data_IF_289215382009
#
_entry.id   IF_289215382009
#
_cell.length_a   1.000
_cell.length_b   1.000
_cell.length_c   1.000
_cell.angle_alpha   90.00
_cell.angle_beta   90.00
_cell.angle_gamma   90.00
#
_symmetry.space_group_name_H-M   'P 1'
#
loop_
_entity.id
_entity.type
_entity.pdbx_description
1 polymer ?
#
# COMPACT_ATOMS: atom_id res chain seq x y z
N UNK A 1 4.68 26.60 14.56
CA UNK A 1 4.68 26.75 13.17
C UNK A 1 4.56 25.78 12.21
N UNK A 2 3.43 26.07 11.65
CA UNK A 2 2.77 25.18 10.92
C UNK A 2 3.74 23.83 10.21
N UNK A 3 3.33 22.71 10.24
CA UNK A 3 3.51 21.50 9.48
C UNK A 3 4.10 21.92 7.84
N UNK A 4 3.75 22.57 7.01
CA UNK A 4 3.96 22.89 5.89
C UNK A 4 4.88 23.48 6.22
N UNK A 5 4.93 24.58 6.57
CA UNK A 5 6.36 25.61 6.80
C UNK A 5 7.45 25.39 7.76
N UNK A 6 7.58 24.30 8.50
CA UNK A 6 8.74 23.51 9.28
C UNK A 6 9.46 22.54 8.31
N UNK A 7 8.07 22.13 7.19
CA UNK A 7 8.57 21.16 6.31
C UNK A 7 9.81 21.71 5.15
N UNK A 8 9.35 23.12 4.56
CA UNK A 8 9.67 23.81 3.97
C UNK A 8 11.05 24.21 3.95
N UNK A 9 11.01 24.82 5.29
CA UNK A 9 12.31 25.28 6.14
C UNK A 9 13.08 24.23 6.51
N UNK A 10 13.33 23.11 6.56
CA UNK A 10 13.80 22.00 6.92
C UNK A 10 14.36 21.43 5.54
N UNK A 11 14.09 21.09 4.38
CA UNK A 11 14.25 21.06 2.94
C UNK A 11 16.11 21.27 3.47
N UNK A 12 16.33 22.57 3.45
CA UNK A 12 18.10 22.68 2.94
C UNK A 12 18.73 22.12 3.85
N UNK A 13 18.46 22.12 5.35
CA UNK A 13 19.17 21.20 6.53
C UNK A 13 19.32 19.93 5.52
N UNK A 14 18.22 19.24 5.16
CA UNK A 14 18.38 17.33 4.90
C UNK A 14 19.13 17.51 3.93
N UNK A 15 18.86 18.77 2.45
CA UNK A 15 19.88 18.56 1.27
C UNK A 15 21.40 18.45 1.75
N UNK A 16 21.48 19.41 2.59
CA UNK A 16 22.96 19.39 2.90
C UNK A 16 23.42 18.22 3.91
N UNK A 17 22.11 17.27 4.26
CA UNK A 17 22.68 16.07 5.30
C UNK A 17 22.71 14.68 3.93
N UNK A 18 22.38 15.15 2.97
CA UNK A 18 22.07 13.93 1.96
C UNK A 18 23.19 13.86 0.60
N UNK A 19 23.99 15.07 0.62
CA UNK A 19 25.04 15.17 -0.10
C UNK A 19 24.44 15.98 -1.39
N UNK A 20 24.72 16.96 -1.63
CA UNK A 20 24.07 18.29 -2.59
C UNK A 20 24.60 17.47 -4.24
N UNK A 21 25.51 16.54 -4.30
CA UNK A 21 26.02 16.12 -5.40
C UNK A 21 24.72 14.60 -5.73
N UNK A 22 24.03 14.22 -5.13
CA UNK A 22 23.06 13.30 -5.93
C UNK A 22 22.76 13.41 -6.76
N UNK A 23 22.74 12.40 -7.48
CA UNK A 23 21.52 12.40 -8.98
C UNK A 23 20.48 12.62 -9.10
N UNK A 24 19.42 12.89 -7.99
CA UNK A 24 17.93 12.95 -7.54
C UNK A 24 18.06 14.48 -6.97
N UNK A 25 19.11 15.46 -6.76
CA UNK A 25 18.89 16.79 -6.30
C UNK A 25 17.90 17.57 -6.72
N UNK A 26 18.15 17.26 -8.73
CA UNK A 26 17.54 18.92 -9.39
C UNK A 26 16.03 17.92 -8.77
N UNK A 27 15.21 17.12 -8.79
CA UNK A 27 14.31 16.07 -8.79
C UNK A 27 13.93 16.33 -7.44
N UNK A 28 14.05 16.45 -6.45
CA UNK A 28 13.94 16.69 -4.82
C UNK A 28 13.81 18.17 -4.64
N UNK A 29 14.34 19.46 -5.21
CA UNK A 29 14.38 20.54 -5.48
C UNK A 29 12.93 21.02 -6.18
N UNK A 30 12.62 20.11 -7.57
CA UNK A 30 11.28 20.52 -8.13
C UNK A 30 10.29 20.60 -7.46
N UNK A 31 10.05 19.09 -6.67
CA UNK A 31 9.66 18.26 -5.54
C UNK A 31 8.71 18.77 -5.18
N UNK A 32 9.82 19.85 -3.83
CA UNK A 32 9.61 20.94 -2.36
C UNK A 32 8.93 22.23 -3.04
N UNK A 33 8.99 22.81 -4.02
CA UNK A 33 8.22 23.29 -4.79
C UNK A 33 6.89 23.14 -4.98
N UNK A 34 6.73 21.84 -5.39
CA UNK A 34 5.79 21.48 -6.35
C UNK A 34 4.31 21.37 -4.80
N UNK A 35 5.14 20.92 -3.89
CA UNK A 35 4.80 20.69 -2.90
C UNK A 35 4.42 22.32 -1.93
N UNK A 36 5.17 22.73 -1.97
CA UNK A 36 5.11 24.67 -1.65
C UNK A 36 3.96 25.25 -2.06
N UNK A 37 3.87 25.10 -3.59
CA UNK A 37 2.39 25.75 -4.37
C UNK A 37 1.31 25.15 -3.87
N UNK A 38 1.09 23.47 -4.03
CA UNK A 38 0.10 22.68 -3.58
C UNK A 38 -0.30 22.37 -2.23
N UNK A 39 0.59 22.58 -1.21
CA UNK A 39 0.33 22.82 0.22
C UNK A 39 -0.34 20.79 0.73
N UNK A 40 -0.53 20.80 2.03
CA UNK A 40 -1.63 19.49 2.04
C UNK A 40 -2.84 19.48 1.30
N UNK A 41 -3.38 18.31 0.78
CA UNK A 41 -4.69 17.94 0.20
C UNK A 41 -5.72 18.42 1.58
N UNK A 42 -6.92 18.83 0.75
CA UNK A 42 -7.85 19.23 1.60
C UNK A 42 -9.57 19.24 1.15
N UNK A 43 -10.59 18.93 1.65
CA UNK A 43 -11.49 18.39 1.04
C UNK A 43 -11.96 19.51 0.30
N UNK A 44 -11.85 20.29 -0.12
CA UNK A 44 -11.92 20.75 -1.42
C UNK A 44 -11.83 20.09 -2.69
N UNK A 45 -10.99 19.68 -2.55
CA UNK A 45 -10.40 18.76 -3.73
C UNK A 45 -11.04 17.01 -3.79
N UNK A 46 -11.79 16.90 -5.15
CA UNK A 46 -13.04 15.99 -5.27
C UNK A 46 -12.21 14.90 -4.73
N UNK A 47 -11.05 14.26 -5.30
CA UNK A 47 -9.98 13.17 -4.22
C UNK A 47 -10.12 12.99 -2.87
N UNK A 48 -10.13 14.21 -2.49
CA UNK A 48 -10.14 14.32 -0.78
C UNK A 48 -11.16 14.35 -0.06
N UNK A 49 -12.31 14.45 -0.42
CA UNK A 49 -13.74 15.06 -0.30
C UNK A 49 -14.51 14.40 1.19
N UNK A 50 -13.87 12.92 1.19
CA UNK A 50 -14.40 12.21 2.31
C UNK A 50 -12.98 12.49 3.18
N UNK A 51 -11.69 12.69 3.12
CA UNK A 51 -10.76 11.99 3.84
C UNK A 51 -9.81 13.46 4.20
N UNK A 52 -9.42 13.72 5.27
CA UNK A 52 -9.36 14.72 6.29
C UNK A 52 -8.21 14.63 6.78
N UNK A 53 -7.02 15.74 6.57
CA UNK A 53 -5.30 15.57 7.17
C UNK A 53 -5.50 16.59 7.82
N UNK A 54 -6.41 17.41 8.25
CA UNK A 54 -6.57 18.23 9.26
C UNK A 54 -5.80 18.43 10.86
N UNK A 55 -6.83 17.13 11.34
CA UNK A 55 -6.10 16.77 12.76
C UNK A 55 -4.16 16.18 12.71
N UNK A 56 -4.08 15.53 11.72
CA UNK A 56 -2.82 15.11 11.60
C UNK A 56 -1.72 15.73 11.08
N UNK A 57 -1.89 16.89 10.46
CA UNK A 57 -1.34 18.50 9.97
C UNK A 57 -0.84 19.02 11.23
N UNK A 58 -1.65 19.07 12.37
CA UNK A 58 -1.53 19.41 13.29
C UNK A 58 -0.23 19.27 14.43
N UNK A 59 -0.36 18.02 14.67
CA UNK A 59 0.91 17.20 15.36
C UNK A 59 2.46 17.98 14.95
N UNK A 60 2.94 18.17 16.25
CA UNK A 60 4.06 18.49 16.20
C UNK A 60 5.44 17.65 15.55
N UNK A 61 5.32 16.80 14.63
CA UNK A 61 6.42 15.45 14.14
C UNK A 61 7.85 16.22 14.04
N UNK A 62 8.61 15.30 14.36
CA UNK A 62 10.23 14.86 14.27
C UNK A 62 9.65 14.39 12.35
N UNK A 63 10.34 15.24 12.09
CA UNK A 63 10.69 15.00 10.41
C UNK A 63 11.19 13.96 10.08
N UNK A 64 12.88 14.30 10.68
CA UNK A 64 13.78 12.37 10.31
C UNK A 64 14.03 12.34 12.18
N UNK A 65 14.26 11.45 12.27
CA UNK A 65 15.13 10.74 13.60
C UNK A 65 16.45 11.06 13.35
N UNK A 66 16.98 11.23 14.80
CA UNK A 66 18.29 11.68 14.55
C UNK A 66 19.07 10.63 14.88
N UNK A 67 18.58 9.90 15.85
CA UNK A 67 18.96 8.75 15.97
C UNK A 67 18.46 7.30 15.46
N UNK A 68 19.74 6.29 15.04
CA UNK A 68 19.26 4.73 15.00
C UNK A 68 19.17 3.90 16.24
N UNK A 69 17.96 3.74 16.00
CA UNK A 69 17.32 3.20 17.03
C UNK A 69 17.53 1.84 16.48
N UNK A 70 18.15 0.63 17.85
CA UNK A 70 18.16 -0.48 18.01
C UNK A 70 16.64 -1.54 18.34
N UNK A 71 16.37 -2.23 17.69
CA UNK A 71 15.30 -3.20 18.05
C UNK A 71 15.96 -4.45 18.36
N UNK A 72 15.65 -5.09 19.75
CA UNK A 72 15.67 -6.35 19.50
C UNK A 72 14.06 -7.10 18.85
N UNK A 73 15.28 -8.44 18.28
CA UNK A 73 14.03 -9.43 17.63
C UNK A 73 13.11 -9.96 18.39
N UNK A 74 13.95 -10.38 19.53
CA UNK A 74 12.67 -11.20 20.77
C UNK A 74 10.92 -10.03 20.62
N UNK A 75 11.48 -8.31 20.87
CA UNK A 75 10.22 -7.62 20.76
C UNK A 75 9.18 -7.52 19.64
N UNK A 76 9.66 -7.68 18.72
CA UNK A 76 9.35 -7.73 17.41
C UNK A 76 8.99 -8.76 15.95
N UNK A 77 9.25 -9.99 16.75
CA UNK A 77 9.24 -11.30 16.09
C UNK A 77 7.86 -11.59 15.48
N UNK A 78 6.87 -11.30 16.56
CA UNK A 78 5.37 -11.46 16.09
C UNK A 78 4.79 -10.99 15.03
N UNK A 79 5.60 -9.24 14.49
CA UNK A 79 5.33 -8.82 13.58
C UNK A 79 5.87 -9.30 12.23
N UNK A 80 6.38 -10.13 12.24
CA UNK A 80 7.54 -11.43 10.60
C UNK A 80 5.92 -12.31 10.94
N UNK A 81 6.30 -12.80 9.60
CA UNK A 81 5.29 -13.78 9.32
C UNK A 81 6.15 -15.29 9.49
N UNK A 82 5.07 -16.05 10.51
CA UNK A 82 5.53 -17.18 11.19
C UNK A 82 5.84 -18.32 10.13
N UNK A 83 7.23 -19.11 10.34
CA UNK A 83 7.56 -20.08 9.23
C UNK A 83 8.08 -19.78 8.05
N UNK A 84 7.86 -18.73 7.33
CA UNK A 84 7.96 -18.43 5.92
C UNK A 84 9.96 -18.11 6.09
N UNK A 85 10.11 -18.61 4.69
CA UNK A 85 11.69 -18.16 4.37
C UNK A 85 11.57 -17.25 3.45
N UNK A 86 11.74 -15.98 3.92
CA UNK A 86 11.87 -14.31 3.21
C UNK A 86 13.18 -13.87 2.81
N UNK A 87 13.81 -13.38 1.91
CA UNK A 87 14.62 -11.88 1.97
C UNK A 87 14.21 -10.84 3.22
N UNK A 88 14.49 -10.58 4.61
CA UNK A 88 13.61 -9.13 4.98
C UNK A 88 14.58 -8.58 4.58
N UNK A 89 14.15 -7.19 4.87
CA UNK A 89 14.31 -6.11 4.50
C UNK A 89 13.65 -4.78 5.40
N UNK A 90 14.36 -4.58 6.91
CA UNK A 90 13.79 -3.92 8.01
C UNK A 90 14.42 -2.59 8.01
N UNK A 91 13.38 -1.86 8.07
CA UNK A 91 14.06 -0.34 8.59
C UNK A 91 12.80 0.06 10.21
N UNK A 92 13.82 1.02 10.57
CA UNK A 92 13.82 1.12 12.17
C UNK A 92 13.50 2.78 12.04
N UNK A 93 12.41 3.64 12.38
CA UNK A 93 12.28 4.89 12.27
C UNK A 93 12.91 5.14 10.87
N UNK A 94 12.82 4.84 9.65
CA UNK A 94 13.26 5.47 8.26
C UNK A 94 14.96 4.58 8.31
N UNK A 95 15.39 4.48 9.04
CA UNK A 95 16.59 3.42 8.81
C UNK A 95 16.85 2.02 8.65
N UNK A 96 17.30 1.64 7.89
CA UNK A 96 18.53 -0.06 7.66
C UNK A 96 18.35 -0.38 8.47
N UNK A 97 17.62 -1.30 9.02
CA UNK A 97 18.73 -2.35 10.07
C UNK A 97 19.33 -3.49 9.55
N UNK A 98 20.36 -3.47 9.52
CA UNK A 98 20.98 -4.71 9.00
C UNK A 98 21.02 -5.97 9.73
N UNK A 99 20.80 -5.94 11.25
CA UNK A 99 20.75 -6.83 11.80
C UNK A 99 19.88 -7.92 12.08
N UNK A 100 18.39 -7.38 11.88
CA UNK A 100 17.02 -7.63 11.46
C UNK A 100 17.02 -7.77 10.19
N UNK A 101 17.21 -7.43 8.98
CA UNK A 101 17.35 -7.66 7.64
C UNK A 101 18.32 -9.09 7.32
N UNK A 102 17.55 -9.92 6.37
CA UNK A 102 18.30 -10.47 5.45
C UNK A 102 18.53 -10.85 4.02
N UNK A 103 18.94 -9.73 3.30
CA UNK A 103 19.09 -9.13 2.20
C UNK A 103 20.07 -10.02 0.84
N UNK A 104 21.01 -11.01 1.27
CA UNK A 104 21.86 -11.74 0.45
C UNK A 104 21.18 -12.80 -0.31
N UNK A 105 21.05 -12.75 -1.60
CA UNK A 105 20.96 -13.31 -2.42
C UNK A 105 21.56 -13.63 -3.75
N UNK A 106 22.07 -14.60 -4.58
CA UNK A 106 22.70 -14.56 -5.86
C UNK A 106 21.66 -14.35 -6.86
N UNK A 107 21.18 -13.44 -7.57
CA UNK A 107 20.51 -13.35 -9.19
C UNK A 107 19.42 -12.22 -8.86
N UNK A 108 19.52 -11.21 -7.34
CA UNK A 108 18.51 -10.33 -7.02
C UNK A 108 19.92 -9.24 -7.01
N UNK A 109 19.50 -7.97 -6.86
CA UNK A 109 20.33 -6.95 -6.37
C UNK A 109 18.55 -6.06 -4.95
N UNK A 110 18.68 -6.57 -4.27
CA UNK A 110 18.86 -5.42 -3.10
C UNK A 110 19.37 -4.66 -2.49
N UNK A 111 18.81 -3.03 -2.43
CA UNK A 111 20.23 -1.87 -1.67
C UNK A 111 19.31 -1.11 -0.74
N UNK A 112 19.08 -0.44 -0.12
CA UNK A 112 18.80 0.53 0.58
C UNK A 112 18.66 1.90 -0.51
N UNK A 113 17.83 2.90 -0.73
CA UNK A 113 18.00 4.09 -1.81
C UNK A 113 19.52 4.15 -2.30
N UNK A 114 19.87 5.02 -0.84
CA UNK A 114 21.07 5.88 -0.62
C UNK A 114 22.36 5.51 -0.91
N UNK A 115 22.21 3.56 -0.99
CA UNK A 115 23.19 3.26 -1.22
C UNK A 115 23.29 2.63 -2.69
N UNK A 116 22.20 2.48 -3.23
CA UNK A 116 21.93 2.18 -4.32
C UNK A 116 22.31 3.15 -5.32
N UNK A 117 22.11 4.69 -5.19
CA UNK A 117 22.28 5.93 -6.03
C UNK A 117 24.08 6.11 -6.14
N UNK A 118 24.77 5.72 -5.17
CA UNK A 118 26.25 6.22 -4.97
C UNK A 118 27.16 4.71 -4.94
N UNK A 119 26.16 3.57 -5.88
CA UNK A 119 27.18 2.49 -6.63
C UNK A 119 27.06 2.91 -7.90
N UNK A 120 27.59 2.60 -8.89
CA UNK A 120 27.83 2.99 -10.19
C UNK A 120 26.65 1.80 -10.98
N UNK A 121 27.29 0.68 -10.43
CA UNK A 121 26.16 -0.29 -10.86
C UNK A 121 24.67 0.17 -11.12
N UNK A 122 24.10 0.49 -9.78
CA UNK A 122 22.74 0.86 -9.58
C UNK A 122 21.74 1.96 -9.90
N UNK A 123 23.32 3.08 -9.68
CA UNK A 123 22.53 4.19 -10.00
C UNK A 123 22.26 4.94 -11.20
N UNK A 124 22.64 4.14 -12.37
CA UNK A 124 22.24 3.71 -13.77
C UNK A 124 20.65 3.68 -14.05
N UNK A 125 20.41 2.27 -13.47
CA UNK A 125 18.80 1.68 -13.10
C UNK A 125 17.96 2.74 -12.13
N UNK A 126 18.75 3.26 -11.51
CA UNK A 126 17.75 4.29 -10.55
C UNK A 126 17.27 5.41 -11.26
N UNK A 127 18.58 5.81 -12.10
CA UNK A 127 18.22 6.88 -12.84
C UNK A 127 17.00 6.74 -14.36
N UNK A 128 17.10 5.80 -14.18
CA UNK A 128 16.19 5.52 -15.40
C UNK A 128 14.63 5.15 -14.77
N UNK A 129 14.46 5.35 -13.61
CA UNK A 129 13.30 4.19 -13.19
C UNK A 129 13.16 5.46 -12.02
N UNK A 130 13.67 5.95 -11.53
CA UNK A 130 13.36 7.01 -9.96
C UNK A 130 12.18 8.14 -10.48
N UNK A 131 11.20 8.13 -9.55
CA UNK A 131 10.09 9.18 -10.51
C UNK A 131 9.57 9.30 -11.71
N UNK A 132 9.49 7.92 -12.52
CA UNK A 132 9.19 8.25 -13.78
C UNK A 132 7.94 7.44 -14.00
N UNK A 133 7.09 7.00 -13.08
CA UNK A 133 5.72 6.59 -12.65
C UNK A 133 5.19 7.13 -11.79
N UNK A 134 5.87 7.57 -10.82
CA UNK A 134 5.42 8.68 -9.25
C UNK A 134 4.58 9.82 -10.54
N UNK A 135 3.09 10.53 -9.91
CA UNK A 135 2.64 11.34 -10.24
C UNK A 135 2.98 13.16 -9.79
N UNK A 136 3.78 14.03 -10.17
CA UNK A 136 4.29 14.81 -9.76
C UNK A 136 3.37 15.73 -9.34
N UNK A 137 2.33 15.87 -10.03
CA UNK A 137 0.99 16.37 -9.78
C UNK A 137 0.15 16.18 -8.70
N UNK A 138 0.69 15.39 -7.48
CA UNK A 138 0.13 15.01 -6.00
C UNK A 138 0.89 15.42 -4.98
N UNK A 139 0.50 15.85 -4.38
CA UNK A 139 0.86 16.66 -3.23
C UNK A 139 1.93 15.85 -2.39
N UNK A 140 1.46 14.89 -2.05
CA UNK A 140 1.29 13.80 -1.16
C UNK A 140 3.03 13.05 -1.69
N UNK A 141 2.78 12.74 -3.27
CA UNK A 141 3.68 11.90 -4.29
C UNK A 141 4.84 13.16 -3.64
N UNK A 142 4.71 13.91 -4.27
CA UNK A 142 5.96 15.41 -4.19
C UNK A 142 6.83 15.71 -3.05
N UNK A 143 5.71 15.98 -1.73
CA UNK A 143 6.54 15.74 -0.19
C UNK A 143 7.17 14.70 -0.37
N UNK A 144 6.74 13.34 -0.19
CA UNK A 144 7.92 12.09 -0.26
C UNK A 144 8.75 12.35 -1.39
N UNK A 145 8.87 12.99 -2.67
CA UNK A 145 10.27 13.03 -3.51
C UNK A 145 11.21 13.35 -2.79
N UNK A 146 10.42 15.13 -1.96
CA UNK A 146 11.37 16.01 -1.84
C UNK A 146 12.12 15.21 -0.66
N UNK A 147 11.59 14.80 0.14
CA UNK A 147 12.44 13.76 1.38
C UNK A 147 12.61 12.33 1.40
N UNK A 148 12.46 12.04 0.19
CA UNK A 148 13.60 10.52 -0.17
C UNK A 148 14.87 10.67 -0.19
N UNK A 149 14.75 9.53 1.20
CA UNK A 149 16.26 9.14 1.88
C UNK A 149 16.58 8.43 2.05
N UNK A 150 15.30 7.25 2.02
CA UNK A 150 15.75 5.72 2.56
C UNK A 150 14.51 5.37 1.98
N UNK A 151 14.35 3.97 1.59
CA UNK A 151 13.23 2.91 1.04
C UNK A 151 14.84 2.49 0.76
N UNK A 152 13.97 1.27 -0.30
CA UNK A 152 14.09 0.07 -0.83
C UNK A 152 14.52 0.47 -2.14
N UNK A 153 15.65 -0.06 -2.85
CA UNK A 153 15.92 -0.80 -4.43
C UNK A 153 15.64 -2.12 -4.19
N UNK A 154 14.87 -2.66 -5.35
CA UNK A 154 14.55 -4.18 -5.76
C UNK A 154 14.81 -3.87 -7.19
N UNK A 155 15.89 -4.50 -7.36
CA UNK A 155 15.93 -5.37 -9.05
C UNK A 155 16.06 -6.40 -9.45
N UNK A 156 15.50 -7.22 -9.70
CA UNK A 156 14.95 -8.37 -10.21
C UNK A 156 15.88 -8.36 -12.04
N UNK A 157 16.87 -8.81 -11.79
CA UNK A 157 17.21 -9.32 -13.69
C UNK A 157 16.30 -10.15 -14.63
N UNK A 158 16.95 -9.94 -15.72
CA UNK A 158 16.30 -11.00 -16.41
C UNK A 158 16.10 -12.63 -16.24
N UNK A 159 15.01 -13.19 -16.59
CA UNK A 159 14.87 -14.28 -16.75
C UNK A 159 15.16 -15.23 -15.13
N UNK A 160 15.25 -14.77 -13.94
CA UNK A 160 14.82 -15.24 -13.01
C UNK A 160 13.24 -15.09 -11.75
N UNK A 161 13.13 -16.05 -11.50
CA UNK A 161 12.13 -16.53 -10.57
C UNK A 161 12.61 -16.52 -9.00
N UNK A 162 11.94 -15.60 -8.18
CA UNK A 162 12.66 -15.90 -7.17
C UNK A 162 11.63 -17.09 -6.32
N UNK A 163 12.42 -18.01 -5.93
CA UNK A 163 11.65 -18.69 -4.82
C UNK A 163 11.10 -18.37 -3.45
N UNK A 164 11.63 -17.48 -2.93
CA UNK A 164 11.43 -16.73 -1.82
C UNK A 164 10.91 -15.25 -1.99
N UNK A 165 9.70 -15.06 -1.04
CA UNK A 165 8.95 -13.73 -1.15
C UNK A 165 10.12 -12.60 -0.68
N UNK A 166 10.16 -11.57 -1.16
CA UNK A 166 11.07 -10.47 -0.26
C UNK A 166 9.56 -10.00 0.87
N UNK A 167 10.09 -10.01 2.45
CA UNK A 167 9.49 -9.02 2.86
C UNK A 167 9.90 -7.93 3.54
N UNK A 168 9.10 -7.09 3.39
CA UNK A 168 9.58 -5.81 3.52
C UNK A 168 9.11 -5.24 5.13
N UNK A 169 9.65 -4.67 5.96
CA UNK A 169 8.88 -4.09 7.43
C UNK A 169 9.46 -2.92 7.62
N UNK A 170 8.54 -2.05 7.78
CA UNK A 170 8.79 -0.37 8.86
C UNK A 170 8.71 -0.59 9.87
N UNK A 171 9.38 -0.54 11.25
CA UNK A 171 8.96 -0.40 12.13
C UNK A 171 9.34 1.34 12.78
N UNK A 172 8.14 1.94 13.68
CA UNK A 172 8.16 2.69 14.34
C UNK A 172 8.53 3.07 15.28
N UNK A 173 9.25 3.38 16.10
CA UNK A 173 9.83 3.09 17.82
C UNK A 173 9.05 3.83 18.71
N UNK A 174 8.85 5.20 18.09
CA UNK A 174 8.74 6.15 19.07
C UNK A 174 9.19 6.82 20.43
N UNK A 175 10.25 6.82 20.24
CA UNK A 175 11.14 7.48 20.84
C UNK A 175 11.06 8.67 20.82
N UNK A 176 10.47 9.45 19.64
CA UNK A 176 10.10 10.92 19.29
C UNK A 176 8.23 11.13 19.95
N UNK A 177 8.26 12.18 20.27
CA UNK A 177 7.05 12.31 20.57
C UNK A 177 5.92 11.90 19.53
N UNK A 178 5.97 12.79 18.60
CA UNK A 178 5.26 12.50 17.06
C UNK A 178 6.50 12.26 16.09
N UNK A 179 6.19 11.27 15.31
CA UNK A 179 7.48 10.91 14.03
C UNK A 179 6.53 10.59 12.42
N UNK A 180 7.43 11.56 11.60
CA UNK A 180 6.78 11.47 10.29
C UNK A 180 8.22 10.95 9.32
N UNK A 181 7.50 9.86 8.55
CA UNK A 181 8.21 9.31 6.98
C UNK A 181 7.89 8.90 6.62
N UNK A 182 8.89 8.85 5.96
CA UNK A 182 8.84 9.27 4.26
C UNK A 182 9.73 7.92 3.14
N UNK A 183 8.87 7.06 3.43
CA UNK A 183 10.00 5.77 2.94
C UNK A 183 9.43 5.60 1.58
N UNK A 184 10.55 5.62 0.56
CA UNK A 184 10.69 6.01 -1.38
C UNK A 184 11.21 4.35 -1.82
N UNK A 185 10.27 3.62 -2.58
CA UNK A 185 10.65 2.11 -2.97
C UNK A 185 10.64 2.51 -4.12
N UNK A 186 11.74 1.65 -5.16
CA UNK A 186 11.83 1.59 -6.34
C UNK A 186 12.00 0.13 -6.75
N UNK A 187 10.96 -0.72 -7.38
CA UNK A 187 10.86 -1.73 -7.78
C UNK A 187 11.06 -2.18 -9.13
N UNK A 188 12.14 -2.71 -9.70
CA UNK A 188 12.05 -3.10 -11.02
C UNK A 188 11.99 -4.67 -11.25
N UNK A 189 11.44 -5.29 -11.50
CA UNK A 189 11.43 -6.58 -12.49
C UNK A 189 11.42 -6.64 -14.01
N UNK A 190 12.66 -7.05 -13.95
CA UNK A 190 13.39 -7.21 -15.93
C UNK A 190 12.31 -8.59 -16.24
N UNK A 191 12.40 -8.32 -18.12
CA UNK A 191 11.80 -9.55 -18.72
C UNK A 191 11.66 -11.01 -17.99
N UNK A 192 10.61 -11.65 -18.27
CA UNK A 192 11.05 -13.38 -17.83
C UNK A 192 11.24 -13.40 -16.45
N UNK A 193 10.73 -12.15 -15.71
CA UNK A 193 11.18 -12.59 -14.05
C UNK A 193 9.86 -12.57 -13.12
N UNK A 194 10.23 -13.30 -12.09
CA UNK A 194 8.99 -13.40 -11.16
C UNK A 194 9.56 -12.95 -9.59
N UNK A 195 8.39 -12.22 -8.85
CA UNK A 195 9.01 -12.23 -7.51
C UNK A 195 7.34 -11.53 -6.84
N UNK A 196 7.35 -12.40 -5.57
CA UNK A 196 6.50 -11.99 -4.52
C UNK A 196 7.15 -11.06 -3.16
N UNK A 197 6.10 -9.93 -3.19
CA UNK A 197 6.69 -8.98 -1.97
C UNK A 197 5.48 -8.91 -1.02
N UNK A 198 6.01 -8.71 0.57
CA UNK A 198 5.12 -8.54 1.26
C UNK A 198 5.48 -7.35 1.79
N UNK A 199 5.24 -6.39 2.06
CA UNK A 199 5.47 -4.93 3.00
C UNK A 199 4.05 -4.59 3.98
N UNK A 200 4.70 -4.10 5.63
CA UNK A 200 3.48 -4.14 5.97
C UNK A 200 4.61 -2.57 6.75
N UNK A 201 3.67 -2.30 7.61
CA UNK A 201 4.35 -0.61 8.68
C UNK A 201 3.40 -1.05 10.23
N UNK A 202 4.46 -1.00 10.75
CA UNK A 202 4.19 -1.60 12.20
C UNK A 202 4.56 -0.38 13.55
N UNK A 203 3.87 0.17 14.38
CA UNK A 203 3.86 1.30 15.36
C UNK A 203 4.19 0.26 16.62
N UNK A 204 5.31 0.58 17.16
CA UNK A 204 5.73 -0.26 18.33
C UNK A 204 5.47 1.29 19.70
N UNK A 205 4.74 2.26 19.42
CA UNK A 205 3.92 3.25 20.14
C UNK A 205 2.55 3.60 19.76
N UNK A 206 2.17 3.92 21.19
CA UNK A 206 0.93 5.12 20.98
C UNK A 206 1.16 6.27 20.39
N UNK A 207 2.20 7.19 20.61
CA UNK A 207 2.79 8.40 19.67
C UNK A 207 2.43 8.66 18.15
N UNK A 208 1.81 9.69 17.88
CA UNK A 208 1.03 9.63 16.39
C UNK A 208 2.54 9.40 15.38
N UNK A 209 1.72 8.99 14.58
CA UNK A 209 2.68 8.20 13.40
C UNK A 209 2.42 8.93 12.04
N UNK A 210 3.01 9.42 11.27
CA UNK A 210 2.43 9.85 10.30
C UNK A 210 3.66 9.13 9.09
N UNK A 211 3.05 8.25 8.39
CA UNK A 211 3.80 7.62 7.28
C UNK A 211 3.45 8.52 5.83
N UNK A 212 3.90 8.54 4.93
CA UNK A 212 3.52 8.73 3.52
C UNK A 212 4.84 8.53 2.74
N UNK A 213 4.34 7.10 2.11
CA UNK A 213 5.22 6.53 0.99
C UNK A 213 4.57 6.57 -0.20
N UNK A 214 5.76 6.21 -0.87
CA UNK A 214 5.86 5.83 -2.28
C UNK A 214 6.30 4.84 -2.95
N UNK A 215 5.87 4.08 -3.78
CA UNK A 215 6.56 2.61 -4.20
C UNK A 215 6.10 2.97 -5.83
N UNK A 216 7.22 3.06 -6.36
CA UNK A 216 7.09 2.71 -8.05
C UNK A 216 7.99 1.34 -8.34
N UNK A 217 6.65 0.44 -9.45
CA UNK A 217 7.23 -0.91 -9.56
C UNK A 217 6.32 -0.86 -10.82
N UNK A 218 8.19 -1.04 -11.64
CA UNK A 218 8.23 -1.48 -13.16
C UNK A 218 8.07 -2.63 -13.36
N UNK A 219 7.28 -3.29 -14.37
CA UNK A 219 7.01 -4.78 -14.70
C UNK A 219 7.43 -4.76 -15.95
N UNK A 220 8.67 -5.15 -16.57
CA UNK A 220 8.81 -5.43 -18.02
C UNK A 220 8.23 -6.45 -18.47
N UNK A 221 8.75 -6.59 -19.44
CA UNK A 221 7.98 -7.51 -20.83
C UNK A 221 7.81 -9.01 -20.04
N UNK A 222 6.87 -9.60 -19.96
CA UNK A 222 6.11 -10.68 -19.08
C UNK A 222 6.88 -11.20 -17.98
N UNK A 223 6.54 -10.12 -17.31
CA UNK A 223 7.18 -9.91 -15.78
C UNK A 223 6.03 -10.54 -14.74
N UNK A 224 5.97 -11.13 -13.91
CA UNK A 224 5.02 -11.03 -12.88
C UNK A 224 5.37 -10.70 -11.43
N UNK A 225 4.67 -10.26 -10.81
CA UNK A 225 4.36 -9.37 -9.41
C UNK A 225 3.19 -10.23 -8.70
N UNK A 226 3.58 -10.42 -7.74
CA UNK A 226 2.41 -10.04 -6.41
C UNK A 226 3.00 -9.06 -5.41
N UNK A 227 2.22 -8.42 -5.08
CA UNK A 227 2.58 -7.80 -4.22
C UNK A 227 1.30 -7.11 -2.86
N UNK A 228 1.86 -7.92 -1.77
CA UNK A 228 0.91 -7.83 -0.60
C UNK A 228 1.12 -6.96 0.25
N UNK A 229 0.06 -6.16 0.54
CA UNK A 229 0.33 -5.02 1.63
C UNK A 229 -0.71 -5.32 2.74
N UNK A 230 0.16 -5.46 3.96
CA UNK A 230 -0.76 -5.29 5.23
C UNK A 230 -0.48 -4.10 5.97
N UNK A 231 -1.53 -3.70 6.52
CA UNK A 231 -1.83 -2.63 7.26
C UNK A 231 -2.78 -2.48 8.73
N UNK A 232 -2.38 -2.82 9.75
CA UNK A 232 -2.27 -3.34 10.85
C UNK A 232 -1.71 -2.28 11.63
N UNK A 233 -1.69 -1.50 11.78
CA UNK A 233 -1.01 -0.36 12.87
C UNK A 233 -1.83 -0.10 13.59
N UNK A 234 -1.41 0.28 14.86
CA UNK A 234 -2.19 1.36 16.11
C UNK A 234 -2.95 2.04 16.03
N UNK A 235 -3.73 2.63 16.67
CA UNK A 235 -4.62 3.66 16.66
C UNK A 235 -4.40 4.89 16.31
N UNK A 236 -3.12 5.46 16.72
CA UNK A 236 -2.90 6.87 16.64
C UNK A 236 -1.73 6.86 15.13
N UNK A 237 -1.58 6.03 14.56
CA UNK A 237 -0.86 5.83 13.29
C UNK A 237 -1.67 6.24 12.29
N UNK A 238 -1.03 6.92 10.81
CA UNK A 238 -1.53 7.60 10.10
C UNK A 238 -0.92 6.96 8.72
N UNK A 239 -1.31 6.52 7.95
CA UNK A 239 -0.93 5.93 6.73
C UNK A 239 -1.05 6.77 5.16
N UNK A 240 -0.62 7.28 4.29
CA UNK A 240 -0.51 7.41 3.20
C UNK A 240 0.34 7.08 2.31
N UNK A 241 -0.39 6.19 1.57
CA UNK A 241 0.47 5.12 0.56
C UNK A 241 -0.01 5.84 -0.87
N UNK A 242 1.18 5.92 -1.97
CA UNK A 242 0.84 5.67 -3.19
C UNK A 242 1.63 4.65 -3.66
N UNK A 243 1.16 3.58 -4.45
CA UNK A 243 2.00 3.04 -5.37
C UNK A 243 1.33 3.16 -7.05
N UNK A 244 2.73 3.51 -7.71
CA UNK A 244 2.39 3.51 -8.80
C UNK A 244 3.23 2.41 -9.81
N UNK A 245 2.16 1.71 -10.79
CA UNK A 245 3.03 0.15 -11.24
C UNK A 245 2.92 0.52 -13.07
N UNK A 246 3.92 0.75 -13.53
CA UNK A 246 3.87 0.45 -14.87
C UNK A 246 4.52 -0.55 -15.74
N UNK A 247 3.21 -0.95 -16.14
CA UNK A 247 3.24 -2.24 -16.52
C UNK A 247 3.68 -2.35 -18.73
N UNK A 248 4.91 -3.65 -18.78
CA UNK A 248 5.19 -4.36 -20.36
C UNK A 248 4.42 -5.04 -21.29
N UNK A 249 4.76 -5.22 -22.34
CA UNK A 249 4.04 -6.40 -22.70
C UNK A 249 3.30 -7.91 -21.99
N UNK A 250 2.18 -8.44 -21.87
CA UNK A 250 2.83 -9.99 -21.58
C UNK A 250 2.60 -10.08 -19.82
N UNK A 251 2.52 -9.04 -19.37
CA UNK A 251 3.27 -8.74 -17.40
C UNK A 251 1.75 -8.57 -16.92
N UNK A 252 1.96 -9.63 -15.73
CA UNK A 252 0.72 -10.16 -14.59
C UNK A 252 1.21 -9.37 -13.69
N UNK A 253 0.87 -8.10 -13.20
CA UNK A 253 1.07 -7.92 -11.73
C UNK A 253 -0.83 -7.63 -10.43
N UNK A 254 -0.73 -8.53 -9.75
CA UNK A 254 -1.32 -8.57 -8.65
C UNK A 254 -0.80 -7.98 -7.53
N UNK A 255 -2.05 -6.83 -6.97
CA UNK A 255 -2.03 -6.27 -5.86
C UNK A 255 -2.72 -6.93 -4.55
N UNK A 256 -2.40 -7.23 -3.52
CA UNK A 256 -3.55 -7.45 -2.32
C UNK A 256 -3.67 -6.42 -1.02
N UNK A 257 -4.58 -5.71 -0.53
CA UNK A 257 -4.31 -4.38 0.61
C UNK A 257 -5.37 -5.06 1.77
N UNK A 258 -4.52 -5.47 2.53
CA UNK A 258 -5.16 -5.74 3.79
C UNK A 258 -4.99 -4.40 4.80
N UNK A 259 -6.19 -4.12 5.16
CA UNK A 259 -6.23 -2.71 6.19
C UNK A 259 -7.33 -3.00 7.23
N UNK A 260 -6.31 -2.98 8.39
CA UNK A 260 -7.00 -3.78 9.35
C UNK A 260 -6.93 -3.16 10.53
N UNK A 261 -5.83 -1.79 10.53
CA UNK A 261 -5.32 -0.71 11.75
C UNK A 261 -5.56 0.30 11.63
N UNK A 262 -4.72 1.46 12.18
CA UNK A 262 -4.25 2.86 12.09
C UNK A 262 -5.61 3.96 12.49
N UNK A 263 -5.50 5.31 12.58
CA UNK A 263 -6.33 5.86 12.41
C UNK A 263 -7.03 6.40 11.47
N UNK A 264 -6.17 6.62 10.35
CA UNK A 264 -6.28 6.94 8.82
C UNK A 264 -5.18 6.57 8.35
N UNK A 265 -5.59 5.14 6.97
CA UNK A 265 -5.36 4.61 6.11
C UNK A 265 -5.59 5.03 4.70
N UNK A 266 -4.81 5.60 3.81
CA UNK A 266 -5.06 6.56 2.55
C UNK A 266 -4.27 5.37 1.46
N UNK A 267 -4.99 4.87 0.50
CA UNK A 267 -4.26 4.04 -0.12
C UNK A 267 -4.37 4.32 -1.90
N UNK A 268 -3.41 4.72 -2.21
CA UNK A 268 -3.73 5.56 -3.88
C UNK A 268 -2.46 4.43 -4.71
N UNK A 269 -3.60 3.75 -5.49
CA UNK A 269 -2.99 2.33 -6.32
C UNK A 269 -3.19 2.84 -7.49
N UNK A 270 -2.06 2.77 -8.41
CA UNK A 270 -2.44 3.40 -10.10
C UNK A 270 -1.70 2.88 -10.64
N UNK A 271 -2.31 1.69 -11.88
CA UNK A 271 -1.80 0.76 -12.75
C UNK A 271 -1.66 1.65 -14.16
N UNK A 272 -0.72 1.61 -14.60
CA UNK A 272 -0.24 2.25 -16.34
C UNK A 272 -0.22 1.51 -16.99
N UNK A 273 -1.02 0.62 -17.46
CA UNK A 273 -1.04 -0.43 -18.67
C UNK A 273 -0.36 -0.19 -20.13
N UNK A 274 1.12 0.36 -20.26
CA UNK A 274 2.13 1.06 -21.67
C UNK A 274 1.97 0.49 -22.32
N UNK A 275 1.30 -0.86 -22.26
CA UNK A 275 1.53 -1.89 -23.63
C UNK A 275 0.33 -2.72 -24.35
N UNK A 276 0.50 -3.78 -24.69
CA UNK A 276 -1.32 -4.89 -25.02
C UNK A 276 -0.66 -6.03 -24.46
N UNK A 277 -1.69 -6.71 -24.12
CA UNK A 277 -1.53 -8.12 -23.53
C UNK A 277 -1.55 -8.08 -22.09
N UNK A 278 -1.88 -7.33 -21.23
CA UNK A 278 -0.79 -7.18 -19.79
C UNK A 278 -2.16 -7.74 -19.02
N UNK A 279 -2.42 -8.02 -17.71
CA UNK A 279 -3.22 -8.15 -16.79
C UNK A 279 -2.56 -7.53 -15.43
N UNK A 280 -3.68 -6.84 -14.98
CA UNK A 280 -3.63 -6.19 -13.63
C UNK A 280 -4.80 -6.42 -12.67
N UNK A 281 -4.28 -6.92 -11.63
CA UNK A 281 -4.84 -7.73 -10.59
C UNK A 281 -5.24 -6.57 -9.39
N UNK A 282 -6.45 -6.34 -9.06
CA UNK A 282 -6.51 -5.48 -6.86
C UNK A 282 -7.35 -5.96 -6.75
N UNK A 283 -6.85 -6.19 -5.41
CA UNK A 283 -7.94 -6.96 -4.50
C UNK A 283 -7.58 -6.40 -2.86
N UNK A 284 -8.39 -6.35 -2.05
CA UNK A 284 -8.57 -5.97 -0.87
C UNK A 284 -9.46 -6.16 0.42
N UNK A 285 -9.13 -6.72 1.55
CA UNK A 285 -10.03 -6.80 2.36
C UNK A 285 -9.72 -5.34 3.29
N UNK A 286 -11.03 -4.72 3.87
CA UNK A 286 -10.86 -3.86 5.07
C UNK A 286 -11.97 -4.13 5.67
N UNK A 287 -11.02 -4.59 7.09
CA UNK A 287 -11.91 -4.30 8.24
C UNK A 287 -11.55 -3.79 9.63
N UNK A 288 -12.47 -2.74 9.37
CA UNK A 288 -12.24 -1.68 11.14
C UNK A 288 -13.47 -1.22 11.85
N UNK A 289 -13.03 -0.63 12.86
CA UNK A 289 -14.01 -0.14 13.69
C UNK A 289 -13.34 1.25 14.57
N UNK A 290 -14.45 1.08 15.43
CA UNK A 290 -14.80 2.76 16.38
C UNK A 290 -14.28 3.58 15.72
N UNK A 291 -13.13 4.70 15.60
CA UNK A 291 -13.64 5.83 14.64
C UNK A 291 -12.04 5.90 13.39
N UNK A 292 -11.71 4.68 12.98
CA UNK A 292 -11.05 4.55 11.86
C UNK A 292 -11.35 5.02 10.81
N UNK A 293 -10.81 5.53 9.77
CA UNK A 293 -10.72 5.96 8.35
C UNK A 293 -10.11 4.89 7.67
N UNK A 294 -10.48 4.16 6.60
CA UNK A 294 -9.83 3.31 5.42
C UNK A 294 -10.16 3.90 4.01
N UNK A 295 -9.39 4.57 2.94
CA UNK A 295 -9.92 5.12 1.88
C UNK A 295 -8.83 4.42 0.60
N UNK A 296 -9.07 3.80 0.08
CA UNK A 296 -8.64 3.34 -1.35
C UNK A 296 -9.43 4.06 -2.38
N UNK A 297 -8.07 4.51 -3.23
CA UNK A 297 -8.38 5.04 -4.77
C UNK A 297 -7.56 3.89 -5.33
N UNK A 298 -8.36 3.74 -6.13
CA UNK A 298 -7.34 2.68 -7.84
C UNK A 298 -7.87 3.77 -8.98
N UNK A 299 -6.75 3.46 -9.70
CA UNK A 299 -6.94 4.03 -11.12
C UNK A 299 -6.08 3.19 -12.05
N UNK A 300 -6.51 2.81 -12.90
CA UNK A 300 -6.39 1.66 -13.82
C UNK A 300 -6.21 2.31 -15.74
N UNK A 301 -5.25 2.57 -16.21
CA UNK A 301 -5.25 3.59 -17.11
C UNK A 301 -5.00 2.69 -18.28
N UNK A 302 -5.56 1.63 -19.43
CA UNK A 302 -5.47 1.28 -20.57
C UNK A 302 -5.70 2.07 -21.71
N UNK A 303 -4.06 2.08 -22.03
CA UNK A 303 -3.87 2.41 -22.84
C UNK A 303 -3.36 1.96 -23.99
N UNK A 304 -3.47 0.90 -24.30
CA UNK A 304 -3.07 -0.13 -25.43
C UNK A 304 -4.14 -1.68 -25.28
N UNK A 305 -4.40 -2.39 -26.62
CA UNK A 305 -5.45 -3.35 -26.59
C UNK A 305 -4.79 -3.91 -25.85
N UNK A 306 -6.18 -5.40 -26.05
CA UNK A 306 -5.84 -6.64 -25.07
C UNK A 306 -5.34 -6.96 -24.15
N UNK A 307 -5.73 -5.48 -22.95
CA UNK A 307 -5.49 -5.61 -21.67
C UNK A 307 -6.79 -6.15 -20.74
N UNK A 308 -6.26 -6.45 -19.79
CA UNK A 308 -7.30 -6.78 -18.61
C UNK A 308 -7.09 -6.15 -17.67
N UNK A 309 -8.18 -5.77 -16.42
CA UNK A 309 -7.83 -5.42 -15.27
C UNK A 309 -9.14 -5.75 -14.21
N UNK A 310 -9.00 -6.31 -13.36
CA UNK A 310 -9.91 -7.15 -12.46
C UNK A 310 -9.54 -6.70 -10.85
N UNK A 311 -10.76 -5.97 -10.51
CA UNK A 311 -10.95 -5.57 -9.33
C UNK A 311 -11.87 -6.15 -8.03
N UNK A 312 -11.71 -6.22 -6.78
CA UNK A 312 -12.16 -6.49 -5.95
C UNK A 312 -12.23 -6.52 -4.44
N UNK A 313 -12.49 -5.48 -4.05
CA UNK A 313 -12.66 -4.91 -2.46
C UNK A 313 -14.00 -5.37 -1.83
N UNK A 314 -13.28 -5.79 -0.49
CA UNK A 314 -14.22 -6.08 0.43
C UNK A 314 -14.11 -5.12 1.95
N UNK A 315 -15.50 -4.54 1.95
CA UNK A 315 -15.53 -3.61 3.12
C UNK A 315 -16.00 -3.89 4.46
N UNK A 316 -15.86 -4.06 5.42
CA UNK A 316 -16.39 -4.37 6.52
C UNK A 316 -16.10 -3.41 7.71
N UNK A 317 -17.15 -2.64 8.13
CA UNK A 317 -17.28 -1.20 8.51
C UNK A 317 -18.07 -1.44 10.19
N UNK A 318 -17.44 -1.38 11.03
CA UNK A 318 -18.37 -1.03 12.19
C UNK A 318 -18.12 -0.21 13.61
N UNK A 319 -18.59 -0.18 14.38
CA UNK A 319 -18.73 1.19 15.29
C UNK A 319 -18.68 2.41 14.74
N UNK A 320 -17.80 3.45 14.51
CA UNK A 320 -17.97 4.66 13.72
C UNK A 320 -17.02 5.08 12.59
N UNK A 321 -16.49 3.46 12.41
CA UNK A 321 -15.42 3.70 11.02
C UNK A 321 -15.98 4.02 9.79
N UNK A 322 -15.37 4.66 9.14
CA UNK A 322 -15.40 5.16 7.25
C UNK A 322 -14.55 4.68 6.36
N UNK A 323 -15.21 4.32 5.64
CA UNK A 323 -14.75 3.84 4.19
C UNK A 323 -14.83 4.56 3.27
N UNK A 324 -13.79 4.61 2.49
CA UNK A 324 -13.69 5.35 1.61
C UNK A 324 -13.70 4.67 -0.08
N UNK A 325 -14.19 4.35 -1.13
CA UNK A 325 -13.78 3.47 -2.53
C UNK A 325 -14.31 4.50 -3.40
N UNK A 326 -12.47 4.78 -4.08
CA UNK A 326 -12.93 5.52 -5.40
C UNK A 326 -12.02 4.86 -6.33
N UNK A 327 -12.75 4.21 -7.10
CA UNK A 327 -12.14 3.25 -8.23
C UNK A 327 -12.38 3.94 -9.85
N UNK A 328 -11.33 4.53 -10.52
CA UNK A 328 -11.37 4.92 -11.49
C UNK A 328 -10.77 4.19 -12.65
N UNK A 329 -11.56 3.68 -14.18
CA UNK A 329 -11.06 3.03 -15.03
C UNK A 329 -11.05 3.57 -16.56
N UNK A 330 -9.76 4.19 -16.69
CA UNK A 330 -9.39 5.12 -17.97
C UNK A 330 -9.06 3.79 -19.16
N UNK A 331 -10.40 3.84 -20.14
CA UNK A 331 -9.71 3.01 -21.21
C UNK A 331 -9.43 4.08 -22.44
N UNK A 332 -8.22 4.01 -23.05
CA UNK A 332 -8.04 5.20 -24.29
C UNK A 332 -8.92 4.51 -25.49
N UNK A 333 -8.69 5.20 -26.76
CA UNK A 333 -9.76 4.90 -27.67
C UNK A 333 -8.74 4.09 -28.74
N UNK A 334 -7.73 3.80 -28.75
CA UNK A 334 -6.83 2.77 -29.05
C UNK A 334 -6.64 1.19 -28.56
N UNK A 335 -7.41 1.47 -27.07
CA UNK A 335 -7.23 0.11 -25.83
C UNK A 335 -8.59 -0.55 -26.36
N UNK A 336 -8.91 -1.31 -27.20
CA UNK A 336 -9.55 -2.45 -28.04
C UNK A 336 -9.35 -3.49 -27.94
N UNK A 337 -10.01 -4.17 -27.38
CA UNK A 337 -10.19 -5.63 -27.10
C UNK A 337 -10.07 -5.44 -25.13
N UNK A 338 -10.02 -4.26 -24.71
CA UNK A 338 -9.98 -3.97 -22.93
C UNK A 338 -11.16 -5.20 -22.64
N UNK A 339 -11.06 -5.38 -20.85
CA UNK A 339 -11.63 -6.68 -20.34
C UNK A 339 -11.47 -6.13 -18.42
N UNK A 340 -12.49 -5.15 -18.68
CA UNK A 340 -12.21 -4.19 -17.41
C UNK A 340 -13.72 -4.43 -16.27
N UNK A 341 -13.50 -4.85 -15.42
CA UNK A 341 -14.08 -5.52 -14.37
C UNK A 341 -13.69 -4.60 -12.63
N UNK A 342 -14.56 -4.02 -12.11
CA UNK A 342 -14.25 -3.50 -10.73
C UNK A 342 -15.72 -3.84 -10.00
N UNK A 343 -14.98 -4.28 -8.81
CA UNK A 343 -16.09 -4.95 -7.73
C UNK A 343 -15.61 -3.98 -6.57
N UNK A 344 -16.85 -3.03 -5.93
CA UNK A 344 -16.86 -2.85 -4.32
C UNK A 344 -17.84 -3.51 -3.58
N UNK A 345 -17.55 -4.69 -3.12
CA UNK A 345 -18.60 -4.85 -1.82
C UNK A 345 -18.65 -4.49 -0.51
N UNK A 346 -19.40 -3.96 0.20
CA UNK A 346 -19.13 -3.66 1.60
C UNK A 346 -20.55 -4.18 2.55
N UNK A 347 -20.04 -4.40 4.09
CA UNK A 347 -20.93 -4.73 4.97
C UNK A 347 -21.02 -3.90 6.27
N UNK A 348 -22.01 -3.09 6.54
CA UNK A 348 -21.84 -2.34 7.70
C UNK A 348 -22.64 -2.81 8.59
N UNK A 349 -21.85 -3.12 10.03
CA UNK A 349 -22.14 -3.82 11.27
C UNK A 349 -22.74 -3.13 11.93
N UNK A 350 -22.76 -2.01 12.19
CA UNK A 350 -23.14 -0.76 12.83
C UNK A 350 -23.97 0.77 12.15
N UNK A 351 -25.27 1.29 12.56
CA UNK A 351 -25.83 2.31 12.07
C UNK A 351 -24.49 3.84 11.88
N UNK A 352 -23.83 3.73 12.76
CA UNK A 352 -23.00 4.70 12.62
C UNK A 352 -21.41 4.31 11.68
N UNK A 353 -21.61 3.44 11.08
CA UNK A 353 -20.59 3.12 10.63
C UNK A 353 -20.96 3.59 8.95
N UNK A 354 -19.74 4.01 8.03
CA UNK A 354 -20.16 4.48 6.93
C UNK A 354 -19.55 4.18 5.79
N UNK A 355 -19.54 3.92 4.95
CA UNK A 355 -18.79 4.15 3.30
C UNK A 355 -19.36 5.09 2.04
N UNK A 356 -18.51 5.63 1.71
CA UNK A 356 -18.46 6.15 0.68
C UNK A 356 -17.61 5.50 -0.90
N UNK A 357 -18.64 5.00 -1.66
CA UNK A 357 -18.13 4.09 -2.66
C UNK A 357 -18.59 5.12 -3.56
N UNK A 358 -17.49 4.93 -4.76
CA UNK A 358 -17.37 5.85 -6.13
C UNK A 358 -16.80 5.57 -7.03
N UNK A 359 -17.28 4.19 -7.93
CA UNK A 359 -16.66 3.52 -9.30
C UNK A 359 -16.78 4.53 -10.38
N UNK A 360 -15.92 4.47 -11.19
CA UNK A 360 -15.92 5.63 -12.35
C UNK A 360 -15.02 4.60 -13.58
N UNK A 361 -16.00 4.79 -14.77
CA UNK A 361 -15.48 4.26 -15.92
C UNK A 361 -15.54 5.51 -16.79
N UNK A 362 -14.17 5.89 -17.58
CA UNK A 362 -13.88 6.19 -18.73
C UNK A 362 -13.59 6.11 -20.40
N UNK A 363 -14.46 5.63 -20.59
CA UNK A 363 -14.32 4.24 -22.16
C UNK A 363 -14.28 5.23 -23.17
N UNK A 364 -13.29 5.57 -24.32
CA UNK A 364 -13.14 5.75 -25.23
C UNK A 364 -13.18 5.26 -26.53
N UNK A 365 -13.21 3.89 -26.25
CA UNK A 365 -12.90 2.42 -26.89
C UNK A 365 -14.19 2.18 -27.54
N UNK A 366 -14.78 1.45 -28.73
CA UNK A 366 -16.06 0.86 -28.87
C UNK A 366 -16.12 -0.52 -28.52
N UNK A 367 -14.94 -1.71 -28.64
CA UNK A 367 -14.78 -3.14 -28.73
C UNK A 367 -14.36 -3.43 -27.10
N UNK A 368 -14.97 -3.61 -26.11
CA UNK A 368 -14.65 -3.50 -25.14
C UNK A 368 -15.73 -4.28 -23.82
N UNK A 369 -15.44 -4.59 -22.99
CA UNK A 369 -15.77 -5.40 -22.16
C UNK A 369 -15.38 -4.78 -20.85
N UNK A 370 -16.42 -3.90 -20.19
CA UNK A 370 -16.11 -2.92 -18.79
C UNK A 370 -17.54 -3.11 -18.03
N UNK A 371 -17.28 -3.40 -16.97
CA UNK A 371 -18.37 -3.25 -16.09
C UNK A 371 -17.53 -2.83 -14.52
N UNK A 372 -18.94 -2.30 -13.62
CA UNK A 372 -18.76 -1.99 -12.30
C UNK A 372 -19.58 -2.37 -11.99
N UNK A 373 -19.05 -2.91 -10.23
CA UNK A 373 -20.56 -2.79 -9.00
C UNK A 373 -20.34 -2.78 -8.15
N UNK A 374 -21.15 -2.38 -7.12
CA UNK A 374 -20.88 -1.55 -6.18
C UNK A 374 -21.99 -2.24 -4.81
N UNK A 375 -21.97 -2.97 -3.75
CA UNK A 375 -22.73 -3.09 -3.04
C UNK A 375 -22.49 -2.61 -0.97
N UNK A 376 -23.88 -2.27 -0.30
CA UNK A 376 -23.02 -1.42 1.04
C UNK A 376 -24.98 -2.29 1.04
N UNK A 377 -24.44 -3.08 2.16
CA UNK A 377 -25.81 -4.13 2.70
C UNK A 377 -25.20 -4.14 4.63
N UNK A 378 -25.96 -5.23 5.09
CA UNK A 378 -25.98 -5.71 6.21
C UNK A 378 -25.91 -7.15 6.15
N UNK A 379 -25.25 -7.45 7.19
CA UNK A 379 -25.32 -9.31 7.52
C UNK A 379 -26.49 -9.93 7.01
N UNK A 380 -26.00 -10.82 6.60
CA UNK A 380 -27.95 -11.76 6.21
C UNK A 380 -28.41 -12.33 7.16
N UNK A 381 -29.39 -11.65 7.72
CA UNK A 381 -30.28 -11.75 9.15
C UNK A 381 -31.07 -13.54 9.29
N UNK A 382 -31.14 -13.99 7.73
CA UNK A 382 -31.74 -15.27 7.41
C UNK A 382 -30.51 -16.52 8.21
N UNK A 383 -29.37 -16.14 6.87
CA UNK A 383 -28.08 -17.24 7.40
C UNK A 383 -27.82 -16.64 9.38
N UNK A 384 -28.03 -15.20 9.71
CA UNK A 384 -27.32 -15.49 10.82
C UNK A 384 -28.48 -15.93 11.90
N UNK A 385 -29.72 -16.13 11.49
CA UNK A 385 -31.13 -16.77 12.73
C UNK A 385 -30.49 -18.31 12.30
N UNK A 386 -30.32 -19.01 11.27
CA UNK A 386 -30.04 -20.26 10.73
C UNK A 386 -28.90 -20.65 11.47
N UNK A 387 -27.67 -19.63 11.64
CA UNK A 387 -26.65 -20.06 12.74
C UNK A 387 -26.86 -20.61 14.49
N UNK A 388 -27.43 -19.24 14.26
CA UNK A 388 -28.15 -19.13 15.99
C UNK A 388 -28.82 -20.49 16.83
N UNK A 389 -29.99 -20.66 15.07
CA UNK A 389 -30.89 -21.94 15.71
C UNK A 389 -30.10 -23.44 15.92
N UNK A 390 -28.91 -23.08 15.56
CA UNK A 390 -27.71 -24.45 15.18
C UNK A 390 -26.92 -24.02 16.98
N UNK A 391 -27.17 -23.44 17.36
CA UNK A 391 -26.73 -23.07 18.35
C UNK A 391 -25.30 -22.52 18.99
N UNK A 392 -24.98 -21.46 17.63
CA UNK A 392 -23.89 -21.03 17.90
C UNK A 392 -24.19 -19.81 18.00
N UNK A 393 -23.49 -19.02 18.83
CA UNK A 393 -23.44 -18.31 19.48
C UNK A 393 -23.47 -16.99 18.83
N UNK A 394 -24.35 -15.87 18.76
CA UNK A 394 -24.58 -14.67 17.54
C UNK A 394 -22.72 -13.79 17.38
N UNK A 395 -22.51 -13.84 18.29
CA UNK A 395 -20.78 -12.83 17.67
C UNK A 395 -20.04 -13.83 16.90
N UNK A 396 -20.45 -15.49 17.31
CA UNK A 396 -19.19 -16.19 16.50
C UNK A 396 -20.29 -16.66 15.20
N UNK A 397 -21.51 -16.30 15.05
CA UNK A 397 -22.44 -16.39 13.66
C UNK A 397 -21.98 -14.95 13.15
N UNK A 398 -21.96 -14.09 13.20
CA UNK A 398 -21.84 -12.99 13.16
C UNK A 398 -19.93 -12.55 12.40
N UNK A 399 -19.23 -13.37 13.33
CA UNK A 399 -17.90 -13.92 12.68
C UNK A 399 -17.39 -14.53 11.73
N UNK A 400 -18.49 -15.98 11.82
CA UNK A 400 -18.29 -16.71 10.60
C UNK A 400 -18.90 -15.90 9.01
N UNK A 401 -20.02 -15.50 8.91
CA UNK A 401 -20.51 -14.92 8.06
C UNK A 401 -19.50 -13.73 7.20
N UNK A 402 -19.19 -13.13 8.20
CA UNK A 402 -17.93 -11.74 7.99
C UNK A 402 -16.92 -12.56 7.64
N UNK A 403 -16.46 -13.75 8.20
CA UNK A 403 -15.33 -14.07 7.17
C UNK A 403 -15.64 -14.72 6.53
N UNK A 404 -16.66 -15.69 6.19
CA UNK A 404 -17.37 -15.96 4.79
C UNK A 404 -16.88 -14.73 3.67
N UNK A 405 -17.76 -13.79 3.79
CA UNK A 405 -17.51 -12.56 3.12
C UNK A 405 -16.33 -11.95 2.25
N UNK A 406 -15.09 -12.19 3.15
CA UNK A 406 -13.86 -12.12 3.13
C UNK A 406 -12.88 -12.66 2.41
N UNK A 407 -13.48 -13.97 2.52
CA UNK A 407 -12.99 -15.29 2.25
C UNK A 407 -12.38 -15.70 0.98
N UNK A 408 -13.04 -14.88 -0.46
CA UNK A 408 -13.09 -14.56 -1.39
C UNK A 408 -11.56 -14.15 -2.14
N UNK A 409 -11.37 -13.31 -1.48
CA UNK A 409 -10.01 -12.36 -1.35
C UNK A 409 -9.07 -13.24 -0.88
N UNK A 410 -9.60 -13.67 0.30
CA UNK A 410 -8.18 -14.49 1.03
C UNK A 410 -7.63 -15.98 0.49
N UNK A 411 -8.77 -16.75 -0.18
CA UNK A 411 -8.12 -17.40 -1.39
C UNK A 411 -7.70 -17.40 -2.58
N UNK A 412 -7.48 -15.66 -3.16
CA UNK A 412 -5.92 -15.44 -3.96
C UNK A 412 -4.62 -14.97 -3.38
N UNK A 413 -4.51 -15.32 -2.40
CA UNK A 413 -3.25 -15.25 -1.77
C UNK A 413 -2.62 -16.58 -2.09
N UNK A 414 -1.37 -16.58 -2.70
CA UNK A 414 -0.66 -17.73 -2.77
C UNK A 414 0.15 -18.18 -1.67
N UNK A 415 0.50 -17.65 -0.71
CA UNK A 415 1.70 -17.37 0.26
C UNK A 415 1.20 -18.36 1.42
N UNK A 416 1.20 -19.56 1.53
CA UNK A 416 -0.34 -19.85 2.26
C UNK A 416 0.48 -19.80 4.20
N UNK A 417 1.91 -19.57 4.52
CA UNK A 417 2.21 -18.24 5.69
C UNK A 417 1.45 -17.51 6.05
N UNK A 418 1.68 -16.69 5.15
CA UNK A 418 0.66 -15.03 4.95
C UNK A 418 -1.14 -15.07 4.72
N UNK A 419 -0.89 -15.99 3.94
CA UNK A 419 -2.96 -16.18 4.41
C UNK A 419 -3.05 -16.48 5.60
N UNK A 420 -2.48 -17.40 6.06
CA UNK A 420 -2.47 -17.94 7.87
C UNK A 420 -2.40 -16.59 9.05
N UNK A 421 -1.57 -15.83 8.28
CA UNK A 421 -1.24 -14.85 9.30
C UNK A 421 -2.28 -13.44 9.30
N UNK A 422 -3.28 -13.50 7.99
CA UNK A 422 -3.83 -12.65 7.83
C UNK A 422 -5.86 -13.00 8.10
N UNK A 423 -5.56 -14.59 8.22
CA UNK A 423 -7.01 -15.04 8.77
C UNK A 423 -6.84 -14.96 10.39
N UNK A 424 -5.34 -15.26 11.00
CA UNK A 424 -5.54 -14.61 12.11
C UNK A 424 -5.66 -13.26 12.68
N UNK A 425 -5.01 -12.74 12.24
CA UNK A 425 -5.47 -11.10 12.14
C UNK A 425 -7.04 -10.87 12.12
N UNK A 426 -8.19 -11.04 10.97
CA UNK A 426 -9.30 -11.43 10.94
C UNK A 426 -10.37 -11.96 12.29
N UNK A 427 -9.97 -13.17 12.55
CA UNK A 427 -9.79 -13.37 13.92
C UNK A 427 -9.86 -12.56 15.05
N UNK A 428 -8.94 -12.39 15.26
CA UNK A 428 -8.42 -11.25 16.16
C UNK A 428 -9.33 -10.21 16.29
N UNK A 429 -9.61 -9.90 15.08
CA UNK A 429 -10.50 -8.30 14.70
C UNK A 429 -11.63 -8.14 15.07
N UNK A 430 -12.43 -9.60 14.54
CA UNK A 430 -14.14 -10.54 15.03
C UNK A 430 -14.19 -10.85 16.52
N UNK A 431 -13.03 -11.22 17.65
CA UNK A 431 -13.13 -11.08 18.49
C UNK A 431 -13.33 -12.37 18.96
N UNK A 432 -13.30 -13.28 18.37
CA UNK A 432 -13.64 -14.78 18.18
C UNK A 432 -12.32 -15.66 17.84
N UNK A 433 -12.14 -17.03 18.19
CA UNK A 433 -11.08 -17.56 18.23
C UNK A 433 -12.14 -19.05 17.08
N UNK A 434 -12.02 -18.65 15.88
CA UNK A 434 -12.41 -19.33 14.91
C UNK A 434 -12.37 -20.94 14.59
N UNK A 435 -11.48 -21.66 16.42
CA UNK A 435 -11.32 -23.09 16.36
C UNK A 435 -11.45 -23.86 14.96
N UNK A 436 -11.52 -23.33 13.86
CA UNK A 436 -10.63 -24.49 12.50
C UNK A 436 -9.63 -24.42 12.13
N UNK A 437 -8.75 -25.50 12.47
CA UNK A 437 -7.64 -25.19 12.12
C UNK A 437 -7.31 -24.90 10.16
N UNK A 438 -7.20 -23.84 10.62
CA UNK A 438 -7.27 -22.80 9.10
C UNK A 438 -6.17 -22.89 8.49
#
# INVERSE_FOLDING_TARGET
>A
MQLTEKLISSFLAFELDTEINSSVHGIRTKAIKKFEELGFPNRKLESWKYTSLNKIIKEDYTIFSKKKNVLDFKKVKNYFIDNIESYKIVFVDGFFDPFLSQTSHEGMDICIMSAGLNKSKYSKIIKKYFNKSANSEDSMTSLNTAFSKEGVYIHIPKNIVLEKPIEIIHFATGNEAALMLQPRNLVVVEENSEVEIIESHQSLTLNPIFTNSVTEIFAEKNAKIDYYKIQNDVISSSLIDNTYISQKRDSNVKVHTFSFGGKLTRNNLNFYQNDQSIDSTMKGVTIIDNNQLVDHHTLVHHANPNCESHQDYKGIFSGKSTGVFNGKIIVDKIAQKTNAFQQNNNILLDDKSTINSKPQLEIFADDVKCSHGCTIGQLDQDALFYLRARGIPEKESKALLTYAFANNVLESVSIPELKYKIKKIIAEKLGVNLGFDL
#
